data_IF_634120115134
#
_entry.id   IF_634120115134
#
_cell.length_a   1.000
_cell.length_b   1.000
_cell.length_c   1.000
_cell.angle_alpha   90.00
_cell.angle_beta   90.00
_cell.angle_gamma   90.00
#
_symmetry.space_group_name_H-M   'P 1'
#
loop_
_entity.id
_entity.type
_entity.pdbx_description
1 polymer ?
#
# COMPACT_ATOMS: atom_id res chain seq x y z
N UNK A 1 0.48 -9.46 -28.21
CA UNK A 1 -0.49 -9.10 -26.78
C UNK A 1 0.66 -10.47 -26.12
N UNK A 2 1.49 -9.76 -25.18
CA UNK A 2 1.77 -11.05 -24.49
C UNK A 2 1.03 -11.77 -22.63
N UNK A 3 0.52 -12.46 -22.77
CA UNK A 3 -0.28 -13.00 -21.78
C UNK A 3 0.21 -12.76 -20.37
N UNK A 4 -0.26 -11.97 -19.04
CA UNK A 4 0.65 -11.51 -18.03
C UNK A 4 0.53 -13.25 -17.24
N UNK A 5 2.30 -13.25 -16.84
CA UNK A 5 2.76 -14.26 -16.34
C UNK A 5 1.42 -14.61 -14.75
N UNK A 6 1.06 -16.52 -14.70
CA UNK A 6 0.08 -16.61 -13.57
C UNK A 6 0.87 -16.24 -12.84
N UNK A 7 0.55 -15.69 -11.27
CA UNK A 7 1.49 -15.84 -10.50
C UNK A 7 0.65 -16.62 -9.27
N UNK A 8 1.25 -17.51 -8.75
CA UNK A 8 1.39 -18.36 -7.52
C UNK A 8 1.77 -17.91 -6.42
N UNK A 9 1.22 -18.08 -5.31
CA UNK A 9 1.70 -17.74 -4.31
C UNK A 9 3.29 -18.62 -4.04
N UNK A 10 4.19 -17.91 -3.34
CA UNK A 10 5.45 -18.29 -2.94
C UNK A 10 5.29 -19.46 -2.43
N UNK A 11 5.93 -20.62 -2.04
CA UNK A 11 5.65 -21.97 -1.44
C UNK A 11 6.39 -21.64 0.03
N UNK A 12 5.77 -22.19 1.42
CA UNK A 12 6.76 -22.54 2.13
C UNK A 12 6.35 -23.61 3.01
N UNK A 13 7.07 -24.03 3.92
CA UNK A 13 7.47 -25.35 3.98
C UNK A 13 8.81 -25.99 4.02
N UNK A 14 8.56 -27.24 4.08
CA UNK A 14 10.03 -27.98 3.76
C UNK A 14 10.69 -27.23 2.79
N UNK A 15 11.81 -26.91 2.71
CA UNK A 15 13.25 -26.66 1.91
C UNK A 15 14.19 -27.64 1.14
N UNK A 16 14.13 -29.03 1.42
CA UNK A 16 14.00 -30.07 0.50
C UNK A 16 13.13 -30.02 -0.44
N UNK A 17 11.83 -29.98 -0.45
CA UNK A 17 10.19 -30.34 -0.98
C UNK A 17 10.28 -29.10 -1.95
N UNK A 18 10.68 -28.19 -1.30
CA UNK A 18 10.47 -26.75 -2.62
C UNK A 18 11.70 -26.98 -3.72
N UNK A 19 12.71 -27.15 -3.32
CA UNK A 19 14.10 -27.30 -4.36
C UNK A 19 13.70 -28.05 -5.01
N UNK A 20 13.51 -29.35 -4.57
CA UNK A 20 12.98 -30.57 -5.85
C UNK A 20 11.93 -30.35 -6.51
N UNK A 21 10.88 -29.20 -6.05
CA UNK A 21 9.69 -29.19 -7.08
C UNK A 21 9.84 -27.64 -7.80
N UNK A 22 10.67 -26.89 -7.74
CA UNK A 22 10.84 -25.23 -8.13
C UNK A 22 10.97 -25.40 -9.50
N UNK A 23 11.56 -26.28 -10.20
CA UNK A 23 11.32 -26.08 -11.88
C UNK A 23 9.78 -26.41 -12.21
N UNK A 24 8.73 -27.07 -11.67
CA UNK A 24 7.21 -27.21 -12.14
C UNK A 24 6.52 -26.17 -11.50
N UNK A 25 6.80 -25.12 -10.13
CA UNK A 25 6.28 -23.89 -9.81
C UNK A 25 6.21 -23.41 -10.85
N UNK A 26 7.64 -22.80 -11.11
CA UNK A 26 8.54 -21.63 -12.12
C UNK A 26 7.82 -22.13 -13.29
N UNK A 27 6.84 -22.73 -13.90
CA UNK A 27 5.84 -23.01 -14.82
C UNK A 27 4.79 -21.97 -14.32
N UNK A 28 4.37 -21.97 -13.30
CA UNK A 28 2.65 -21.82 -12.82
C UNK A 28 2.77 -19.85 -12.61
N UNK A 29 4.55 -19.46 -12.12
CA UNK A 29 4.50 -18.07 -12.12
C UNK A 29 5.85 -18.20 -11.12
N UNK A 30 6.22 -16.65 -10.91
CA UNK A 30 7.65 -16.34 -9.84
C UNK A 30 7.52 -17.06 -8.75
N UNK A 31 8.09 -18.73 -8.41
CA UNK A 31 8.56 -18.76 -7.24
C UNK A 31 9.48 -18.51 -6.39
N UNK A 32 8.98 -18.15 -5.05
CA UNK A 32 10.09 -17.95 -4.15
C UNK A 32 9.41 -18.42 -3.36
N UNK A 33 11.07 -18.79 -2.09
CA UNK A 33 10.77 -19.46 -0.79
C UNK A 33 10.42 -18.94 0.41
N UNK A 34 9.54 -18.92 1.05
CA UNK A 34 9.18 -17.88 1.83
C UNK A 34 9.37 -18.27 3.43
N UNK A 35 9.87 -19.53 3.88
CA UNK A 35 10.14 -19.85 4.93
C UNK A 35 10.05 -21.12 5.60
N UNK A 36 10.28 -21.76 6.32
CA UNK A 36 9.72 -23.22 7.06
C UNK A 36 8.50 -23.40 7.46
N UNK A 37 8.19 -22.25 7.72
CA UNK A 37 6.70 -21.49 8.31
C UNK A 37 5.66 -21.96 7.32
N UNK A 38 4.52 -23.10 6.78
CA UNK A 38 3.60 -23.16 6.27
C UNK A 38 2.55 -22.26 6.11
N UNK A 39 2.28 -21.56 6.92
CA UNK A 39 1.30 -20.31 7.24
C UNK A 39 2.17 -19.13 6.13
N UNK A 40 3.34 -18.50 5.73
CA UNK A 40 3.82 -17.51 5.17
C UNK A 40 3.20 -17.48 3.98
N UNK A 41 3.37 -18.35 2.93
CA UNK A 41 2.93 -18.32 2.12
C UNK A 41 1.32 -18.12 1.92
N UNK A 42 0.59 -18.33 2.78
CA UNK A 42 -0.75 -17.57 2.68
C UNK A 42 -1.01 -16.06 2.86
N UNK A 43 0.12 -15.76 4.11
CA UNK A 43 0.10 -14.56 5.00
C UNK A 43 0.50 -13.40 3.61
N UNK A 44 1.51 -13.73 3.46
CA UNK A 44 2.43 -12.71 1.94
C UNK A 44 1.08 -12.63 1.09
N UNK A 45 0.13 -13.65 0.72
CA UNK A 45 -0.30 -13.74 -0.09
C UNK A 45 -1.66 -12.36 0.23
N UNK A 46 -2.15 -12.47 1.23
CA UNK A 46 -3.26 -11.51 1.70
C UNK A 46 -2.45 -10.13 1.72
N UNK A 47 -1.36 -10.15 2.19
CA UNK A 47 -0.28 -8.89 2.42
C UNK A 47 -0.41 -8.17 1.15
N UNK A 48 -0.20 -9.35 -0.12
CA UNK A 48 -0.06 -8.29 -1.41
C UNK A 48 -1.54 -7.96 -1.96
N UNK A 49 -2.51 -8.89 -1.43
CA UNK A 49 -4.01 -8.86 -2.27
C UNK A 49 -4.16 -7.44 -1.09
N UNK A 50 -3.80 -7.15 -0.11
CA UNK A 50 -4.05 -6.24 0.55
C UNK A 50 -3.71 -4.91 -0.21
N UNK A 51 -2.44 -4.91 -0.79
CA UNK A 51 -1.87 -3.90 -1.49
C UNK A 51 -2.82 -3.61 -2.70
N UNK A 52 -3.03 -4.49 -3.44
CA UNK A 52 -4.05 -4.61 -4.56
C UNK A 52 -5.64 -3.87 -4.19
N UNK A 53 -5.76 -4.26 -3.06
CA UNK A 53 -7.13 -3.48 -2.61
C UNK A 53 -6.62 -1.90 -2.19
N UNK A 54 -5.92 -1.57 -1.89
CA UNK A 54 -5.26 -0.44 -1.56
C UNK A 54 -5.34 0.45 -3.10
N UNK A 55 -4.47 -0.21 -3.96
CA UNK A 55 -4.78 0.25 -4.97
C UNK A 55 -5.87 0.32 -6.06
N UNK A 56 -7.35 -0.10 -5.70
CA UNK A 56 -8.06 -0.25 -6.05
C UNK A 56 -9.13 0.79 -5.36
N UNK A 57 -8.81 0.59 -4.45
CA UNK A 57 -10.08 1.60 -3.09
C UNK A 57 -9.18 3.41 -4.03
N UNK A 58 -7.66 3.77 -4.33
CA UNK A 58 -7.53 4.93 -4.61
C UNK A 58 -7.85 5.03 -5.89
N UNK A 59 -7.66 4.26 -6.89
CA UNK A 59 -8.30 4.63 -8.55
C UNK A 59 -9.40 4.55 -8.71
N UNK A 60 -10.45 3.77 -7.76
CA UNK A 60 -11.79 4.24 -7.56
C UNK A 60 -12.27 5.49 -7.43
N UNK A 61 -11.30 6.25 -6.30
CA UNK A 61 -11.69 7.65 -5.51
C UNK A 61 -11.24 8.00 -6.59
N UNK A 62 -10.28 8.51 -7.20
CA UNK A 62 -9.61 9.52 -7.59
C UNK A 62 -10.27 9.43 -9.42
N UNK A 63 -11.10 8.46 -9.65
CA UNK A 63 -11.80 8.21 -10.88
C UNK A 63 -13.29 8.84 -10.95
N UNK A 64 -13.84 8.06 -10.07
CA UNK A 64 -15.04 9.21 -9.60
C UNK A 64 -15.25 10.86 -8.97
N UNK A 65 -13.84 10.94 -8.63
CA UNK A 65 -13.61 12.38 -8.24
C UNK A 65 -13.70 13.06 -9.82
N UNK A 66 -12.99 12.62 -10.59
CA UNK A 66 -13.19 13.34 -12.15
C UNK A 66 -14.09 13.28 -13.08
N UNK A 67 -15.20 12.42 -13.02
CA UNK A 67 -16.15 11.45 -13.32
C UNK A 67 -17.13 12.24 -12.87
N UNK A 68 -17.15 13.14 -11.73
CA UNK A 68 -18.42 13.84 -11.39
C UNK A 68 -18.39 15.35 -12.61
N UNK A 69 -17.41 15.74 -13.44
CA UNK A 69 -17.16 16.64 -14.10
C UNK A 69 -16.87 15.99 -15.20
N UNK A 70 -17.64 14.69 -15.68
CA UNK A 70 -17.39 14.37 -17.05
C UNK A 70 -15.96 13.67 -17.74
N UNK A 71 -15.12 13.84 -17.01
CA UNK A 71 -14.00 12.85 -17.68
C UNK A 71 -14.09 11.53 -17.47
N UNK A 72 -13.61 10.86 -18.21
CA UNK A 72 -13.76 9.82 -18.39
C UNK A 72 -12.58 8.77 -17.99
N UNK A 73 -12.90 7.78 -16.98
CA UNK A 73 -12.01 6.74 -16.29
C UNK A 73 -10.85 6.59 -17.34
N UNK A 74 -11.03 6.47 -18.83
CA UNK A 74 -9.66 5.55 -19.64
C UNK A 74 -9.28 6.87 -20.23
N UNK A 75 -9.55 8.28 -19.87
CA UNK A 75 -8.91 9.44 -20.51
C UNK A 75 -7.87 9.71 -19.31
N UNK A 76 -9.00 9.40 -17.93
CA UNK A 76 -8.05 10.38 -17.18
C UNK A 76 -6.50 9.07 -16.76
N UNK A 77 -6.63 7.70 -16.96
CA UNK A 77 -6.00 7.10 -16.84
C UNK A 77 -4.72 7.40 -17.31
N UNK A 78 -4.27 7.82 -18.77
CA UNK A 78 -3.37 8.24 -18.98
C UNK A 78 -2.84 9.22 -18.32
N UNK A 79 -3.26 9.97 -17.65
CA UNK A 79 -2.56 10.88 -16.50
C UNK A 79 -2.27 9.98 -15.23
N UNK A 80 -3.28 9.65 -14.97
CA UNK A 80 -3.00 8.64 -13.21
C UNK A 80 -2.19 7.13 -13.38
N UNK A 81 -1.63 6.79 -14.58
CA UNK A 81 -1.05 5.27 -14.97
C UNK A 81 0.56 5.81 -14.63
N UNK A 82 1.17 6.41 -15.64
CA UNK A 82 2.55 7.12 -15.26
C UNK A 82 2.24 7.55 -13.75
N UNK A 83 1.61 8.35 -13.72
CA UNK A 83 1.85 8.95 -11.56
C UNK A 83 1.82 8.22 -10.61
N UNK A 84 1.01 7.16 -10.85
CA UNK A 84 1.14 5.75 -10.19
C UNK A 84 2.92 5.28 -10.28
N UNK A 85 2.90 5.43 -11.28
CA UNK A 85 4.08 4.16 -11.29
C UNK A 85 5.26 4.72 -10.77
N UNK A 86 5.70 6.33 -10.79
CA UNK A 86 6.53 7.00 -10.35
C UNK A 86 6.31 6.81 -8.65
N UNK A 87 4.89 6.94 -8.14
CA UNK A 87 4.51 7.07 -6.59
C UNK A 87 4.93 5.37 -6.03
N UNK A 88 5.34 4.54 -7.24
CA UNK A 88 5.72 3.13 -6.58
C UNK A 88 6.99 3.39 -5.89
N UNK A 89 7.78 3.97 -6.65
CA UNK A 89 9.58 4.70 -6.80
C UNK A 89 9.71 4.91 -5.11
N UNK A 90 8.73 5.49 -4.65
CA UNK A 90 8.94 5.83 -3.17
C UNK A 90 8.86 4.46 -2.23
N UNK A 91 8.26 3.50 -2.59
CA UNK A 91 8.32 2.82 -1.57
C UNK A 91 9.25 2.25 -0.93
N UNK A 92 10.79 1.76 -1.56
CA UNK A 92 11.77 1.10 -0.98
C UNK A 92 12.67 2.85 0.52
N UNK A 93 11.59 3.32 0.29
CA UNK A 93 12.30 4.68 1.17
C UNK A 93 11.43 4.41 2.89
N UNK A 94 9.43 4.24 2.40
CA UNK A 94 9.33 3.73 3.18
C UNK A 94 9.42 2.33 3.94
N UNK A 95 9.98 1.43 2.95
CA UNK A 95 10.58 0.29 3.71
C UNK A 95 12.01 0.56 4.54
N UNK A 96 12.42 0.97 4.14
CA UNK A 96 13.76 1.41 5.25
C UNK A 96 13.60 2.39 6.23
N UNK A 97 12.62 3.22 6.31
CA UNK A 97 11.83 3.99 7.32
C UNK A 97 11.23 3.14 8.64
N UNK A 98 10.58 2.13 7.93
CA UNK A 98 9.60 1.28 8.66
C UNK A 98 11.04 0.30 9.24
N UNK A 99 11.87 -0.57 8.86
CA UNK A 99 12.44 -1.38 9.24
C UNK A 99 13.26 -0.69 10.47
N UNK A 100 13.96 0.40 9.88
CA UNK A 100 14.79 1.16 10.78
C UNK A 100 13.81 1.70 12.21
N UNK A 101 12.62 2.05 12.47
CA UNK A 101 11.82 2.78 12.86
C UNK A 101 12.32 4.01 12.91
N UNK A 102 12.96 4.56 11.78
CA UNK A 102 13.67 6.12 11.57
C UNK A 102 12.52 6.76 10.33
N UNK A 103 10.89 6.84 10.70
CA UNK A 103 10.11 7.79 10.45
C UNK A 103 10.56 9.24 10.29
N UNK A 104 11.37 10.07 11.19
CA UNK A 104 12.09 11.10 10.41
C UNK A 104 12.80 11.25 9.79
N UNK A 105 13.47 10.22 8.98
CA UNK A 105 14.73 10.83 8.40
C UNK A 105 14.25 10.82 6.67
N UNK A 106 15.16 12.03 6.47
CA UNK A 106 15.13 12.30 4.76
C UNK A 106 13.50 12.70 4.83
N UNK A 107 12.69 13.55 5.36
CA UNK A 107 11.52 14.35 5.54
C UNK A 107 11.26 15.24 4.46
N UNK A 108 10.14 15.14 3.12
CA UNK A 108 10.35 15.64 2.12
C UNK A 108 9.12 16.55 2.30
N UNK A 109 7.96 15.45 3.02
CA UNK A 109 6.51 15.72 3.02
C UNK A 109 6.26 15.02 4.17
N UNK A 110 5.97 15.95 5.27
CA UNK A 110 5.94 15.59 6.53
C UNK A 110 4.49 14.93 6.82
N UNK A 111 4.07 14.46 7.75
CA UNK A 111 2.52 13.72 8.05
C UNK A 111 1.47 14.93 8.15
N UNK A 112 1.83 16.07 8.97
CA UNK A 112 0.80 17.27 9.08
C UNK A 112 0.59 17.38 8.06
N UNK A 113 1.78 18.13 6.87
CA UNK A 113 1.34 18.44 5.52
C UNK A 113 0.52 17.68 4.82
N UNK A 114 0.76 16.51 4.47
CA UNK A 114 0.07 15.41 4.19
C UNK A 114 -1.28 15.28 4.61
N UNK A 115 -2.08 15.45 5.90
CA UNK A 115 -2.79 15.32 7.11
C UNK A 115 -3.67 16.08 5.78
N UNK A 116 -3.45 17.31 5.87
CA UNK A 116 -3.74 19.03 5.21
C UNK A 116 -4.26 18.41 4.27
N UNK A 117 -3.29 17.68 3.42
CA UNK A 117 -3.00 17.80 1.91
C UNK A 117 -4.84 17.00 1.56
N UNK A 118 -4.44 15.58 2.17
CA UNK A 118 -5.91 14.53 2.29
C UNK A 118 -6.92 15.51 2.81
N UNK A 119 -6.99 15.87 4.06
CA UNK A 119 -8.70 16.69 4.10
C UNK A 119 -9.14 17.69 3.36
N UNK A 120 -8.32 18.55 2.64
CA UNK A 120 -8.26 18.91 1.38
C UNK A 120 -9.09 18.40 -0.20
N UNK A 121 -8.26 16.55 -0.30
CA UNK A 121 -8.90 16.21 -1.34
C UNK A 121 -10.55 15.91 -0.70
N UNK A 122 -10.47 15.60 0.60
CA UNK A 122 -12.03 14.57 0.55
C UNK A 122 -12.68 16.02 0.91
N UNK A 123 -12.61 17.16 0.56
CA UNK A 123 -13.16 18.34 1.11
C UNK A 123 -13.56 18.33 -0.62
N UNK A 124 -12.94 18.90 -1.13
CA UNK A 124 -13.46 18.77 -2.89
C UNK A 124 -14.29 17.29 -3.26
N UNK A 125 -13.64 16.49 -2.95
CA UNK A 125 -14.71 15.27 -2.89
C UNK A 125 -15.75 15.40 -2.66
N UNK A 126 -16.16 15.60 -1.47
CA UNK A 126 -17.49 15.84 -0.49
C UNK A 126 -18.59 17.10 -1.89
N UNK A 127 -18.12 18.57 -2.05
CA UNK A 127 -18.23 19.43 -3.01
C UNK A 127 -18.35 18.71 -3.82
N UNK A 128 -17.80 17.71 -4.54
CA UNK A 128 -18.24 17.10 -5.86
C UNK A 128 -19.24 16.19 -5.51
N UNK A 129 -20.28 15.91 -4.54
CA UNK A 129 -21.15 14.41 -4.65
C UNK A 129 -20.38 13.43 -4.06
N UNK A 130 -19.16 13.23 -4.41
CA UNK A 130 -18.31 11.92 -4.43
C UNK A 130 -18.59 11.35 -3.02
N UNK A 131 -18.11 9.85 -2.97
CA UNK A 131 -18.27 9.75 -1.26
C UNK A 131 -17.01 9.17 -0.84
N UNK A 132 -16.56 9.78 0.14
CA UNK A 132 -15.21 9.92 0.99
C UNK A 132 -14.57 8.39 1.38
N UNK A 133 -15.61 7.24 1.47
CA UNK A 133 -15.41 6.08 2.30
C UNK A 133 -14.23 5.49 1.96
N UNK A 134 -13.88 5.39 0.73
CA UNK A 134 -12.62 4.85 0.69
C UNK A 134 -11.11 5.48 1.17
N UNK A 135 -10.52 6.70 1.56
CA UNK A 135 -10.11 7.63 1.79
C UNK A 135 -10.13 7.84 3.36
N UNK A 136 -11.07 8.26 3.91
CA UNK A 136 -12.01 8.80 5.04
C UNK A 136 -10.87 8.09 6.06
N UNK A 137 -10.33 6.71 6.34
CA UNK A 137 -10.34 5.51 7.70
C UNK A 137 -8.10 6.43 7.44
N UNK A 138 -8.19 6.35 6.10
CA UNK A 138 -6.40 6.95 6.12
C UNK A 138 -6.19 8.28 6.66
N UNK A 139 -7.37 9.27 6.37
CA UNK A 139 -7.19 10.32 6.70
C UNK A 139 -7.38 10.30 8.62
N UNK A 140 -8.17 9.67 9.25
CA UNK A 140 -8.26 9.36 10.03
C UNK A 140 -6.69 8.71 11.02
N UNK A 141 -6.29 7.79 10.63
CA UNK A 141 -4.69 7.49 10.56
C UNK A 141 -3.61 8.89 10.96
N UNK A 142 -3.87 9.32 9.64
CA UNK A 142 -2.79 10.68 9.50
C UNK A 142 -2.95 11.89 10.87
N UNK A 143 -4.70 11.95 11.03
CA UNK A 143 -4.74 12.84 12.08
C UNK A 143 -4.60 12.62 13.90
N UNK A 144 -4.69 10.88 13.54
CA UNK A 144 -3.70 10.13 15.08
C UNK A 144 -2.61 10.26 15.06
N UNK A 145 -1.92 9.98 14.49
CA UNK A 145 -0.07 10.14 14.90
C UNK A 145 0.32 11.26 14.53
N UNK A 146 -0.09 12.41 14.01
CA UNK A 146 -0.06 13.77 14.07
C UNK A 146 -0.17 14.29 15.50
N UNK A 147 -2.13 14.34 15.72
CA UNK A 147 -1.89 14.27 17.17
C UNK A 147 -1.19 13.71 18.58
N UNK A 148 -0.91 12.56 18.37
CA UNK A 148 0.48 12.29 19.16
C UNK A 148 1.70 12.55 18.95
N UNK A 149 1.56 13.49 18.23
CA UNK A 149 2.93 14.52 18.59
C UNK A 149 3.98 14.45 17.53
N UNK A 150 3.44 13.11 16.38
CA UNK A 150 4.50 12.78 15.21
C UNK A 150 3.79 13.83 13.81
N UNK A 151 3.60 15.09 13.72
CA UNK A 151 3.45 15.82 12.80
C UNK A 151 4.30 16.15 11.58
N UNK A 152 5.94 15.68 12.47
CA UNK A 152 7.29 16.21 11.74
C UNK A 152 8.09 15.13 11.29
N UNK A 153 6.95 13.91 11.06
CA UNK A 153 7.53 12.45 10.39
C UNK A 153 7.20 12.47 9.31
N UNK A 154 7.48 11.32 8.74
CA UNK A 154 7.32 10.96 7.38
C UNK A 154 5.67 10.46 7.40
N UNK A 155 5.02 9.87 6.49
CA UNK A 155 3.88 9.17 6.26
C UNK A 155 3.78 7.81 6.31
N UNK A 156 4.99 7.14 6.43
CA UNK A 156 5.47 6.11 7.22
C UNK A 156 5.36 5.82 8.58
N UNK A 157 5.34 6.72 9.21
CA UNK A 157 4.73 6.01 10.72
C UNK A 157 3.60 6.05 10.91
N UNK A 158 2.67 5.95 10.48
CA UNK A 158 1.13 5.47 10.15
C UNK A 158 1.30 4.22 10.49
N UNK A 159 2.44 3.45 10.04
CA UNK A 159 2.58 1.86 10.34
C UNK A 159 2.99 1.85 11.49
N UNK A 160 3.26 2.52 12.62
CA UNK A 160 3.27 2.17 14.32
C UNK A 160 2.01 2.51 14.92
N UNK A 161 0.86 2.62 14.32
CA UNK A 161 -0.44 2.59 14.56
C UNK A 161 -1.24 1.43 13.92
N UNK A 162 -1.37 0.38 13.16
CA UNK A 162 -1.76 -0.86 12.79
C UNK A 162 -0.49 -1.51 12.92
N UNK A 163 0.45 -1.14 13.58
CA UNK A 163 1.17 -2.87 13.26
C UNK A 163 0.78 -3.75 14.95
N UNK A 164 1.14 -4.50 14.78
CA UNK A 164 0.87 -5.61 16.43
C UNK A 164 1.89 -5.18 17.12
N UNK A 165 1.45 -4.62 18.30
CA UNK A 165 2.11 -4.02 19.55
C UNK A 165 2.40 -5.37 20.29
N UNK A 166 3.54 -5.36 20.23
CA UNK A 166 4.59 -6.44 20.92
C UNK A 166 4.07 -6.02 22.12
N UNK A 167 3.10 -6.70 23.28
CA UNK A 167 3.64 -6.48 24.42
C UNK A 167 4.04 -6.59 25.26
N UNK A 168 4.59 -5.19 25.90
CA UNK A 168 5.24 -5.13 27.02
C UNK A 168 5.56 -5.76 27.99
N UNK A 169 6.21 -7.04 27.66
CA UNK A 169 6.76 -8.33 28.93
C UNK A 169 6.49 -7.66 30.23
N UNK A 170 5.46 -7.90 30.97
CA UNK A 170 5.74 -8.05 32.58
C UNK A 170 6.41 -8.77 32.90
#
# INVERSE_FOLDING_TARGET
MARPPKRAPPPSGSKPTFDAHIGTLKALGAAAYLGADAGLASLHDLALLSGMYGLFAGFFHATALVDSEGIHAREFLQLLGPWMTAMMGELPGYAEKIDSGGHGLNVVSNLAMQATSLENILTATREQGVATSLLAPLLDLFRKRDSAGHGDEDISGVFELIRRRSGAGT
#
